data_IF_131318058390
#
_entry.id   IF_131318058390
#
_cell.length_a   1.000
_cell.length_b   1.000
_cell.length_c   1.000
_cell.angle_alpha   90.00
_cell.angle_beta   90.00
_cell.angle_gamma   90.00
#
_symmetry.space_group_name_H-M   'P 1'
#
loop_
_entity.id
_entity.type
_entity.pdbx_description
1 polymer ?
#
# COMPACT_ATOMS: atom_id res chain seq x y z
N UNK A 1 -5.30 11.83 19.02
CA UNK A 1 -6.52 11.48 18.16
C UNK A 1 -6.87 10.07 18.72
N UNK A 2 -8.47 9.66 18.34
CA UNK A 2 -8.92 8.27 18.38
C UNK A 2 -9.44 8.38 17.30
N UNK A 3 -8.52 6.99 16.88
CA UNK A 3 -8.92 7.15 15.22
C UNK A 3 -8.94 5.51 14.77
N UNK A 4 -10.20 5.22 14.29
CA UNK A 4 -11.12 3.41 13.73
C UNK A 4 -10.84 3.34 12.39
N UNK A 5 -10.25 2.03 12.26
CA UNK A 5 -10.11 1.69 10.63
C UNK A 5 -10.98 0.54 10.70
N UNK A 6 -11.70 0.15 9.71
CA UNK A 6 -12.22 -0.58 8.89
C UNK A 6 -11.36 -0.73 7.82
N UNK A 7 -10.74 -2.17 8.20
CA UNK A 7 -9.89 -3.07 6.65
C UNK A 7 -10.02 -4.45 6.92
N UNK A 8 -8.95 -4.77 6.15
CA UNK A 8 -8.78 -6.01 5.42
C UNK A 8 -8.24 -7.07 6.60
N UNK A 9 -7.62 -7.11 7.06
CA UNK A 9 -6.92 -7.60 8.61
C UNK A 9 -5.19 -6.84 8.74
N UNK A 10 -4.95 -6.89 9.79
CA UNK A 10 -3.70 -6.17 10.80
C UNK A 10 -3.17 -7.22 10.68
N UNK A 11 -3.72 -7.97 11.54
CA UNK A 11 -3.09 -9.13 11.93
C UNK A 11 -2.36 -10.98 11.01
N UNK A 12 -2.74 -10.04 9.53
CA UNK A 12 -3.03 -11.54 8.73
C UNK A 12 -2.05 -10.74 7.13
N UNK A 13 -1.28 -11.46 7.06
CA UNK A 13 -0.90 -10.99 5.87
C UNK A 13 -0.97 -12.41 4.87
N UNK A 14 -1.96 -12.94 5.13
CA UNK A 14 -3.05 -14.41 3.98
C UNK A 14 -3.31 -13.49 3.36
N UNK A 15 -3.48 -13.73 2.11
CA UNK A 15 -4.26 -13.24 0.85
C UNK A 15 -4.36 -11.93 0.96
N UNK A 16 -3.07 -10.89 1.57
CA UNK A 16 -3.89 -9.52 2.66
C UNK A 16 -2.68 -8.82 1.96
N UNK A 17 -2.03 -8.23 0.79
CA UNK A 17 -1.39 -7.72 0.13
C UNK A 17 -0.92 -6.28 0.73
N UNK A 18 -2.08 -5.81 1.67
CA UNK A 18 -2.01 -4.75 2.38
C UNK A 18 -1.93 -4.07 3.54
N UNK A 19 -1.65 -5.72 4.45
CA UNK A 19 -1.19 -5.70 5.67
C UNK A 19 -0.22 -4.96 5.84
N UNK A 20 1.68 -5.28 5.33
CA UNK A 20 2.17 -4.23 5.81
C UNK A 20 2.33 -2.93 5.64
N UNK A 21 1.48 -2.42 4.43
CA UNK A 21 1.31 -1.15 4.50
C UNK A 21 0.58 -0.53 5.39
N UNK A 22 -0.82 -1.22 6.37
CA UNK A 22 -1.56 -1.05 7.08
C UNK A 22 -0.55 -0.87 8.64
N UNK A 23 -0.04 -1.83 9.21
CA UNK A 23 1.26 -2.09 9.62
C UNK A 23 2.09 -1.09 10.01
N UNK A 24 2.85 -0.34 9.06
CA UNK A 24 3.85 0.79 9.09
C UNK A 24 2.98 2.12 8.93
N UNK A 25 2.40 2.20 8.51
CA UNK A 25 1.11 3.63 8.42
C UNK A 25 0.64 3.94 10.35
N UNK A 26 0.00 2.17 10.81
CA UNK A 26 -0.89 2.42 11.80
C UNK A 26 0.28 2.66 12.92
N UNK A 27 1.32 1.93 13.05
CA UNK A 27 2.45 2.02 14.02
C UNK A 27 3.35 3.25 14.25
N UNK A 28 3.68 3.93 13.04
CA UNK A 28 3.94 5.42 12.76
C UNK A 28 2.88 6.60 13.47
N UNK A 29 1.72 6.19 13.39
CA UNK A 29 0.49 6.91 13.56
C UNK A 29 0.70 6.68 15.29
N UNK A 30 0.87 6.01 15.74
CA UNK A 30 0.72 5.63 17.25
C UNK A 30 1.96 6.32 17.98
N UNK A 31 3.05 6.19 17.41
CA UNK A 31 4.59 6.87 17.61
C UNK A 31 4.12 8.35 17.77
N UNK A 32 3.34 9.02 16.90
CA UNK A 32 2.55 10.20 17.28
C UNK A 32 1.74 10.51 18.13
N UNK A 33 1.59 9.30 18.75
CA UNK A 33 0.62 9.85 19.86
C UNK A 33 -0.86 9.47 19.83
N UNK A 34 -1.22 9.11 18.62
CA UNK A 34 -2.84 8.53 18.31
C UNK A 34 -2.68 7.13 18.59
N UNK A 35 -4.22 7.39 18.88
CA UNK A 35 -4.94 6.11 19.69
C UNK A 35 -5.50 5.38 18.60
N UNK A 36 -5.56 4.40 17.90
CA UNK A 36 -5.72 3.12 16.92
C UNK A 36 -6.37 1.99 17.33
N UNK A 37 -7.64 2.40 16.41
CA UNK A 37 -8.77 0.52 16.83
C UNK A 37 -8.99 0.19 15.31
N UNK A 38 -8.35 -0.95 15.10
CA UNK A 38 -8.31 -1.87 14.05
C UNK A 38 -9.49 -2.47 13.83
N UNK A 39 -10.49 -2.66 13.11
CA UNK A 39 -11.76 -2.89 13.10
C UNK A 39 -11.55 -4.09 11.47
N UNK A 40 -11.22 -5.53 11.68
CA UNK A 40 -11.16 -6.77 10.82
C UNK A 40 -12.30 -7.89 10.49
N UNK A 41 -13.25 -8.28 9.71
CA UNK A 41 -13.72 -8.97 9.93
C UNK A 41 -13.05 -10.51 9.41
N UNK A 42 -13.56 -11.49 10.52
CA UNK A 42 -13.51 -12.84 10.77
C UNK A 42 -13.55 -13.48 9.39
N UNK A 43 -13.20 -13.49 8.26
CA UNK A 43 -13.20 -13.61 6.84
C UNK A 43 -11.67 -14.07 6.33
N UNK A 44 -11.85 -15.33 5.46
CA UNK A 44 -11.00 -15.79 4.35
C UNK A 44 -9.90 -16.86 4.90
N UNK A 45 -10.31 -17.36 6.11
CA UNK A 45 -9.29 -17.58 7.10
C UNK A 45 -7.85 -16.96 7.58
N UNK A 46 -8.11 -15.68 7.42
CA UNK A 46 -7.41 -14.80 8.32
C UNK A 46 -6.81 -15.13 9.78
N UNK A 47 -7.47 -15.31 10.35
CA UNK A 47 -7.50 -15.45 11.99
C UNK A 47 -6.55 -16.72 12.17
N UNK A 48 -7.20 -18.01 11.13
CA UNK A 48 -6.20 -18.99 11.16
C UNK A 48 -4.60 -18.92 10.65
N UNK A 49 -4.51 -17.99 10.12
CA UNK A 49 -3.49 -17.90 9.68
C UNK A 49 -2.72 -16.19 9.75
N UNK A 50 -3.00 -16.24 11.04
CA UNK A 50 -1.89 -14.76 11.70
C UNK A 50 -0.31 -15.22 12.10
N UNK A 51 0.13 -13.83 11.25
CA UNK A 51 1.48 -14.05 11.27
C UNK A 51 2.25 -12.69 11.72
N UNK A 52 1.65 -12.42 12.82
CA UNK A 52 1.59 -11.86 13.97
C UNK A 52 0.53 -11.51 15.55
N UNK A 53 1.09 -11.63 16.34
CA UNK A 53 0.31 -11.27 17.88
C UNK A 53 -0.36 -9.96 17.81
N UNK A 54 -1.45 -9.90 18.68
CA UNK A 54 -2.06 -8.53 18.88
C UNK A 54 -0.84 -7.46 18.87
N UNK A 55 -0.66 -6.41 18.04
CA UNK A 55 0.39 -5.64 18.49
C UNK A 55 -0.01 -4.42 19.58
N UNK A 56 0.56 -4.33 20.26
CA UNK A 56 0.62 -3.20 21.26
C UNK A 56 0.35 -1.60 20.99
N UNK A 57 0.62 -1.26 19.68
CA UNK A 57 0.47 0.31 19.24
C UNK A 57 -0.69 0.30 18.12
N UNK A 58 -1.69 -0.98 18.06
CA UNK A 58 -3.29 -1.08 17.95
C UNK A 58 -4.02 -1.90 18.52
N UNK A 59 -5.38 -1.30 18.88
CA UNK A 59 -6.38 -2.54 19.72
C UNK A 59 -6.85 -2.98 18.00
N UNK A 60 -6.48 -4.06 18.18
CA UNK A 60 -7.80 -5.20 16.94
C UNK A 60 -8.97 -5.74 17.79
N UNK A 61 -9.70 -5.84 16.65
CA UNK A 61 -11.02 -6.05 17.04
C UNK A 61 -11.83 -6.68 15.68
N UNK A 62 -12.05 -7.69 15.92
CA UNK A 62 -12.22 -9.07 15.30
C UNK A 62 -13.79 -9.03 15.22
N UNK A 63 -14.32 -8.85 13.85
CA UNK A 63 -16.02 -9.18 14.12
C UNK A 63 -16.21 -10.27 12.93
N UNK A 64 -17.31 -11.12 13.41
CA UNK A 64 -17.49 -12.32 12.98
C UNK A 64 -18.96 -11.91 11.81
N UNK A 65 -18.80 -12.71 10.44
CA UNK A 65 -19.47 -12.50 9.23
C UNK A 65 -20.70 -13.90 9.36
N UNK A 66 -21.69 -13.45 8.54
CA UNK A 66 -22.77 -14.51 8.52
C UNK A 66 -23.84 -13.82 8.80
N UNK A 67 -23.85 -12.75 9.49
CA UNK A 67 -24.86 -12.05 9.82
C UNK A 67 -24.57 -10.45 9.77
N UNK A 68 -25.16 -9.16 9.09
CA UNK A 68 -24.12 -8.26 9.47
C UNK A 68 -24.28 -7.58 10.75
N UNK A 69 -24.65 -8.25 12.09
CA UNK A 69 -24.62 -8.03 13.63
C UNK A 69 -22.86 -7.62 14.17
N UNK A 70 -22.21 -8.86 14.08
CA UNK A 70 -21.28 -8.43 13.68
C UNK A 70 -20.75 -6.82 13.51
N UNK A 71 -20.57 -6.71 12.15
CA UNK A 71 -20.15 -5.64 11.61
C UNK A 71 -21.06 -4.40 12.25
N UNK A 72 -22.11 -4.43 12.38
CA UNK A 72 -23.00 -3.21 13.15
C UNK A 72 -22.60 -3.00 14.22
N UNK A 73 -22.15 -3.97 15.12
CA UNK A 73 -21.62 -4.09 17.01
C UNK A 73 -20.26 -3.07 16.93
N UNK A 74 -19.36 -3.57 15.94
CA UNK A 74 -18.05 -3.06 15.29
C UNK A 74 -18.12 -1.59 15.27
N UNK A 75 -19.02 -1.07 14.04
CA UNK A 75 -19.59 0.29 14.20
C UNK A 75 -20.09 0.95 15.34
N UNK A 76 -20.81 0.30 16.14
CA UNK A 76 -21.14 1.13 17.23
C UNK A 76 -20.17 1.27 18.20
N UNK A 77 -18.97 0.38 18.00
CA UNK A 77 -17.82 0.71 18.92
C UNK A 77 -17.02 1.73 18.55
N UNK A 78 -17.49 2.34 17.55
CA UNK A 78 -16.48 3.10 16.66
C UNK A 78 -16.95 4.70 16.53
N UNK A 79 -18.16 4.87 17.45
CA UNK A 79 -18.76 6.13 17.92
C UNK A 79 -17.97 7.06 18.71
N UNK A 80 -17.91 8.02 18.56
CA UNK A 80 -17.33 9.15 18.99
C UNK A 80 -15.64 9.46 19.11
N UNK A 81 -15.40 8.98 17.95
CA UNK A 81 -13.81 8.95 17.78
C UNK A 81 -13.61 10.62 16.93
N UNK A 82 -12.62 10.55 16.77
CA UNK A 82 -11.87 11.72 16.37
C UNK A 82 -11.67 11.43 14.47
N UNK A 83 -11.47 10.38 14.46
CA UNK A 83 -11.19 10.26 12.67
C UNK A 83 -12.00 8.47 12.73
N UNK A 84 -12.80 8.58 11.65
CA UNK A 84 -13.35 7.23 11.05
C UNK A 84 -13.05 7.15 9.48
N UNK A 85 -12.18 6.00 9.31
CA UNK A 85 -11.29 5.51 8.06
C UNK A 85 -11.48 3.89 8.15
N UNK A 86 -12.79 4.11 6.89
CA UNK A 86 -13.10 3.08 5.66
C UNK A 86 -11.93 2.87 4.62
N UNK A 87 -11.18 0.77 4.82
CA UNK A 87 -10.26 1.26 3.34
C UNK A 87 -10.93 0.19 2.39
N UNK A 88 -10.61 0.39 1.12
CA UNK A 88 -11.08 -0.29 0.38
C UNK A 88 -10.63 -2.08 0.36
N UNK A 89 -11.33 -2.74 -0.38
CA UNK A 89 -10.99 -4.22 -0.11
C UNK A 89 -11.07 -4.95 1.07
N UNK A 90 -11.96 -4.84 1.94
CA UNK A 90 -12.26 -5.31 3.28
C UNK A 90 -12.60 -6.82 2.84
N UNK A 91 -13.16 -6.67 1.89
CA UNK A 91 -13.90 -8.33 1.04
C UNK A 91 -14.74 -8.75 1.38
N UNK A 92 -15.64 -8.09 2.43
CA UNK A 92 -17.03 -8.62 3.24
C UNK A 92 -17.60 -6.95 3.50
N UNK A 93 -18.43 -7.02 3.66
CA UNK A 93 -19.30 -5.83 3.39
C UNK A 93 -18.97 -4.80 3.15
N UNK A 94 -18.58 -4.48 2.16
CA UNK A 94 -17.26 -3.46 1.93
C UNK A 94 -18.42 -2.17 1.17
N UNK A 95 -19.68 -2.19 0.74
CA UNK A 95 -20.41 -0.99 0.22
C UNK A 95 -21.58 -0.84 1.70
N UNK A 96 -21.96 -1.86 2.31
CA UNK A 96 -22.32 -1.36 3.62
C UNK A 96 -21.86 -0.77 4.65
N UNK A 97 -20.04 -1.14 4.83
CA UNK A 97 -19.30 -0.30 5.30
C UNK A 97 -19.23 1.22 4.68
N UNK A 98 -18.69 1.22 3.68
CA UNK A 98 -18.96 2.49 2.74
C UNK A 98 -19.79 3.55 2.99
N UNK A 99 -21.02 3.11 3.40
CA UNK A 99 -21.99 4.33 3.95
C UNK A 99 -22.32 4.45 5.29
N UNK A 100 -22.28 3.31 5.93
CA UNK A 100 -21.86 3.37 7.39
C UNK A 100 -21.36 4.00 7.90
N UNK A 101 -20.07 4.07 7.96
CA UNK A 101 -19.03 4.73 8.14
C UNK A 101 -19.00 6.02 8.25
N UNK A 102 -20.27 6.80 7.14
CA UNK A 102 -20.69 8.18 7.30
C UNK A 102 -21.80 8.74 8.01
N UNK A 103 -22.27 7.52 8.44
CA UNK A 103 -23.41 7.31 9.23
C UNK A 103 -22.93 7.74 10.55
N UNK A 104 -22.19 7.23 10.89
CA UNK A 104 -21.71 7.43 12.50
C UNK A 104 -20.69 8.76 12.76
N UNK A 105 -20.64 10.08 11.20
CA UNK A 105 -19.52 11.02 11.42
C UNK A 105 -20.66 12.21 11.82
N UNK A 106 -20.03 12.67 13.42
CA UNK A 106 -20.47 13.79 14.07
C UNK A 106 -19.95 15.34 13.28
N UNK A 107 -20.26 16.09 13.68
CA UNK A 107 -19.66 16.97 13.33
C UNK A 107 -17.82 17.60 13.61
N UNK A 108 -17.47 16.65 14.33
CA UNK A 108 -15.72 16.78 14.99
C UNK A 108 -15.51 15.58 14.38
N UNK A 109 -15.60 15.02 13.82
CA UNK A 109 -15.40 13.68 12.94
C UNK A 109 -15.08 13.14 11.99
N UNK A 110 -13.88 13.32 11.16
CA UNK A 110 -13.12 13.40 10.32
C UNK A 110 -13.48 11.65 9.47
N UNK A 111 -14.47 11.80 8.34
CA UNK A 111 -14.58 10.73 7.56
C UNK A 111 -13.54 10.52 6.60
N UNK A 112 -12.57 9.60 6.19
CA UNK A 112 -11.84 9.37 5.60
C UNK A 112 -12.12 7.44 4.31
N UNK A 113 -12.61 7.59 3.24
CA UNK A 113 -12.03 6.71 2.33
C UNK A 113 -10.41 6.40 1.92
N UNK A 114 -9.74 5.35 2.58
CA UNK A 114 -8.60 5.43 2.21
C UNK A 114 -8.44 3.79 1.09
N UNK A 115 -8.16 3.94 -0.34
CA UNK A 115 -8.08 3.21 -1.38
C UNK A 115 -6.91 3.42 -1.37
N UNK A 116 -6.79 1.74 -1.27
CA UNK A 116 -5.47 0.85 -1.08
C UNK A 116 -5.62 0.14 -2.42
N UNK A 117 -6.53 0.29 -3.45
CA UNK A 117 -6.28 -0.20 -4.73
C UNK A 117 -7.40 0.69 -5.70
N UNK A 118 -6.96 1.81 -5.92
CA UNK A 118 -7.57 2.61 -6.76
C UNK A 118 -8.10 2.46 -8.02
N UNK A 119 -6.84 2.17 -8.59
CA UNK A 119 -7.39 1.35 -10.28
C UNK A 119 -8.71 0.58 -10.14
N UNK A 120 -8.60 -0.28 -9.65
CA UNK A 120 -9.76 -1.51 -9.45
C UNK A 120 -11.27 -0.76 -8.44
N UNK A 121 -10.65 0.16 -7.73
CA UNK A 121 -12.22 1.08 -6.99
C UNK A 121 -12.76 1.98 -8.41
N UNK A 122 -12.11 2.85 -8.85
CA UNK A 122 -12.08 3.58 -9.96
C UNK A 122 -12.83 2.99 -11.35
N UNK A 123 -12.39 2.03 -11.62
CA UNK A 123 -12.79 1.01 -12.58
C UNK A 123 -14.11 0.08 -12.23
N UNK A 124 -14.32 0.16 -11.13
CA UNK A 124 -15.77 -0.02 -10.70
C UNK A 124 -16.68 0.93 -10.95
N UNK A 125 -16.42 1.94 -10.17
CA UNK A 125 -17.16 3.00 -10.25
C UNK A 125 -17.62 3.74 -11.74
N UNK A 126 -16.66 3.54 -12.50
CA UNK A 126 -16.97 3.91 -13.62
C UNK A 126 -17.69 3.36 -15.03
N UNK A 127 -17.39 2.11 -14.76
CA UNK A 127 -17.81 0.65 -15.85
C UNK A 127 -19.06 0.18 -14.80
N UNK A 128 -19.81 0.94 -13.88
CA UNK A 128 -21.29 1.04 -13.30
C UNK A 128 -21.55 2.36 -12.72
N UNK A 129 -22.79 2.48 -13.65
CA UNK A 129 -23.08 4.33 -13.16
C UNK A 129 -24.38 4.32 -12.11
N UNK A 130 -24.23 2.54 -11.52
CA UNK A 130 -25.60 2.62 -10.70
C UNK A 130 -24.62 1.96 -9.08
N UNK A 131 -23.28 2.02 -9.76
CA UNK A 131 -22.77 1.72 -8.25
C UNK A 131 -22.86 2.94 -6.81
N UNK A 132 -23.38 2.31 -5.53
CA UNK A 132 -23.57 3.50 -4.50
C UNK A 132 -22.63 4.22 -3.79
N UNK A 133 -21.31 3.62 -4.33
CA UNK A 133 -19.81 4.54 -3.73
C UNK A 133 -19.41 5.79 -3.96
N UNK A 134 -19.98 5.79 -5.39
CA UNK A 134 -20.36 6.97 -6.14
C UNK A 134 -20.96 8.34 -5.76
N UNK A 135 -21.93 7.97 -5.13
CA UNK A 135 -22.94 9.26 -4.15
C UNK A 135 -22.02 9.68 -3.19
N UNK A 136 -21.40 8.61 -2.63
CA UNK A 136 -20.52 8.25 -1.53
C UNK A 136 -19.17 9.20 -1.22
N UNK A 137 -18.45 9.31 -2.29
CA UNK A 137 -17.31 9.82 -2.32
C UNK A 137 -17.39 11.14 -2.13
N UNK A 138 -18.43 12.07 -2.34
CA UNK A 138 -18.45 13.29 -1.83
C UNK A 138 -18.89 13.72 -0.52
N UNK A 139 -19.07 12.68 -0.16
CA UNK A 139 -19.71 12.98 1.56
C UNK A 139 -18.11 12.68 2.43
N UNK A 140 -17.36 12.08 1.85
CA UNK A 140 -16.07 12.20 2.86
C UNK A 140 -15.86 13.30 3.01
N UNK A 141 -14.12 13.01 3.91
CA UNK A 141 -13.93 14.53 3.93
C UNK A 141 -12.47 14.45 3.58
N UNK A 142 -11.86 13.60 3.18
CA UNK A 142 -10.50 12.70 2.51
C UNK A 142 -11.10 11.40 1.99
N UNK A 143 -10.05 11.71 1.21
CA UNK A 143 -9.90 10.43 0.03
C UNK A 143 -8.36 9.82 0.45
N UNK A 144 -7.96 8.78 0.50
CA UNK A 144 -6.55 8.37 0.62
C UNK A 144 -6.53 7.70 -0.31
N UNK A 145 -5.04 7.66 -1.00
CA UNK A 145 -4.96 6.50 -1.94
C UNK A 145 -3.19 5.87 -1.69
N UNK A 146 -3.31 4.77 -1.71
CA UNK A 146 -2.18 4.09 -1.93
C UNK A 146 -1.09 3.95 -2.70
N UNK A 147 -1.82 4.77 -4.08
CA UNK A 147 -0.78 4.81 -5.56
C UNK A 147 -1.56 5.85 -6.23
N UNK A 148 -1.00 5.95 -7.38
CA UNK A 148 -1.81 6.24 -8.88
C UNK A 148 -1.52 7.90 -9.09
N UNK A 149 -0.72 8.48 -7.72
CA UNK A 149 -0.66 9.88 -8.38
C UNK A 149 -1.07 10.90 -8.67
N UNK A 150 -1.14 11.85 -9.63
CA UNK A 150 -1.80 12.84 -10.24
C UNK A 150 -3.52 12.12 -10.96
N UNK A 151 -3.01 11.29 -11.91
CA UNK A 151 -4.03 10.61 -12.11
C UNK A 151 -5.55 10.18 -11.59
N UNK A 152 -4.98 9.52 -10.35
CA UNK A 152 -6.03 9.13 -9.43
C UNK A 152 -6.45 10.05 -8.84
N UNK A 153 -5.77 11.20 -8.50
CA UNK A 153 -6.53 12.38 -7.65
C UNK A 153 -7.20 13.03 -8.12
N UNK A 154 -6.73 13.56 -9.75
CA UNK A 154 -7.64 14.22 -10.85
C UNK A 154 -9.25 13.17 -11.16
N UNK A 155 -8.98 11.70 -10.87
CA UNK A 155 -10.00 10.66 -11.11
C UNK A 155 -11.69 10.69 -9.82
N UNK A 156 -10.87 10.90 -8.56
CA UNK A 156 -11.54 11.52 -7.27
C UNK A 156 -11.89 12.62 -7.59
N UNK A 157 -11.17 13.53 -7.53
CA UNK A 157 -11.81 14.90 -7.92
C UNK A 157 -13.07 14.99 -8.78
N UNK A 158 -13.17 14.48 -10.15
CA UNK A 158 -14.14 13.99 -10.93
C UNK A 158 -15.45 13.42 -10.96
N UNK A 159 -15.35 12.71 -9.51
CA UNK A 159 -16.59 11.92 -8.82
C UNK A 159 -16.26 13.13 -8.07
N UNK A 160 -16.30 14.13 -7.56
CA UNK A 160 -16.18 14.79 -6.49
C UNK A 160 -15.99 15.05 -5.21
N UNK A 161 -14.95 14.16 -5.19
CA UNK A 161 -13.95 14.24 -3.89
C UNK A 161 -13.50 15.61 -3.47
N UNK A 162 -13.77 15.93 -2.07
CA UNK A 162 -13.21 17.13 -1.38
C UNK A 162 -11.76 17.64 -1.34
N UNK A 163 -11.22 16.84 -1.08
CA UNK A 163 -9.91 16.70 -1.48
C UNK A 163 -9.12 14.65 -1.27
N UNK A 164 -8.49 14.59 -2.88
CA UNK A 164 -7.71 13.14 -2.57
C UNK A 164 -6.52 13.26 -2.61
N UNK A 165 -5.53 12.95 -1.82
CA UNK A 165 -3.89 12.98 -1.38
C UNK A 165 -3.44 11.43 -1.33
N UNK A 166 -2.41 10.89 -2.44
CA UNK A 166 -1.56 9.86 -2.06
C UNK A 166 -1.02 9.73 -0.64
N UNK A 167 -0.72 8.54 -0.30
CA UNK A 167 0.03 8.81 1.38
C UNK A 167 0.64 7.06 0.28
N UNK A 168 1.56 7.16 0.13
CA UNK A 168 2.44 6.17 -0.62
C UNK A 168 2.77 5.07 -0.13
N UNK A 169 3.61 3.59 -0.24
CA UNK A 169 4.06 2.98 0.55
C UNK A 169 4.89 3.36 0.69
N UNK A 170 6.28 2.78 1.84
CA UNK A 170 7.30 3.39 2.35
C UNK A 170 7.79 2.42 3.00
N UNK A 171 9.36 2.54 3.58
CA UNK A 171 10.47 1.92 4.45
C UNK A 171 10.15 1.99 5.59
N UNK A 172 9.53 0.52 5.85
CA UNK A 172 9.87 0.25 7.80
C UNK A 172 11.19 0.19 7.80
N UNK A 173 12.36 0.93 8.49
CA UNK A 173 13.76 0.41 8.97
C UNK A 173 14.09 -0.51 9.89
N UNK A 174 12.82 -1.00 10.59
CA UNK A 174 12.74 -1.96 11.76
C UNK A 174 12.71 -3.10 10.75
N UNK A 175 12.44 -3.43 9.87
CA UNK A 175 12.06 -4.50 9.06
C UNK A 175 12.56 -4.61 8.01
N UNK A 176 13.48 -3.63 7.65
CA UNK A 176 14.33 -4.04 6.15
C UNK A 176 14.87 -2.46 6.18
N UNK A 177 16.20 -3.27 6.40
CA UNK A 177 17.57 -2.81 6.73
C UNK A 177 19.02 -3.89 6.42
N UNK A 178 20.54 -3.35 6.26
CA UNK A 178 21.55 -3.35 5.67
C UNK A 178 21.39 -4.59 6.52
N UNK A 179 22.02 -5.68 6.61
CA UNK A 179 22.33 -6.94 7.03
C UNK A 179 23.85 -7.29 6.26
N UNK A 180 24.81 -8.32 6.99
CA UNK A 180 25.91 -9.09 6.11
C UNK A 180 25.35 -9.99 4.96
N UNK A 181 25.86 -9.77 4.52
CA UNK A 181 25.73 -10.80 2.85
C UNK A 181 25.87 -12.27 3.25
N UNK A 182 25.09 -13.47 2.87
CA UNK A 182 24.95 -14.62 2.98
C UNK A 182 25.17 -15.39 1.50
N UNK A 183 26.42 -16.00 1.68
CA UNK A 183 26.82 -17.33 0.44
C UNK A 183 25.42 -17.73 -0.29
N UNK A 184 24.76 -18.47 0.53
CA UNK A 184 23.04 -19.27 0.20
C UNK A 184 22.49 -17.81 -0.99
N UNK A 185 22.82 -16.86 -0.73
CA UNK A 185 21.86 -15.53 -1.51
C UNK A 185 22.36 -15.12 -2.50
N UNK A 186 24.05 -15.54 -2.51
CA UNK A 186 24.96 -14.51 -3.46
C UNK A 186 24.55 -14.65 -4.92
N UNK A 187 24.42 -13.73 -5.89
CA UNK A 187 24.11 -13.77 -7.27
C UNK A 187 24.18 -12.82 -7.39
N UNK A 188 24.25 -12.60 -9.29
CA UNK A 188 24.62 -11.09 -10.08
C UNK A 188 23.29 -10.35 -9.98
N UNK A 189 21.85 -11.28 -10.18
CA UNK A 189 20.75 -10.66 -9.83
C UNK A 189 19.32 -11.09 -9.58
N UNK A 190 18.96 -10.79 -8.34
CA UNK A 190 18.12 -11.38 -7.44
C UNK A 190 16.75 -10.88 -7.57
N UNK A 191 15.85 -11.86 -7.59
CA UNK A 191 14.22 -11.43 -8.11
C UNK A 191 13.63 -12.02 -6.87
N UNK A 192 13.02 -11.22 -5.76
CA UNK A 192 11.64 -12.01 -5.26
C UNK A 192 10.42 -11.33 -5.46
N UNK A 193 9.70 -12.48 -6.20
CA UNK A 193 8.24 -12.27 -6.93
C UNK A 193 7.49 -13.42 -6.73
N UNK A 194 6.11 -13.68 -6.04
CA UNK A 194 5.14 -14.69 -6.85
C UNK A 194 4.81 -14.54 -8.04
N UNK A 195 4.75 -15.61 -8.17
CA UNK A 195 3.85 -15.99 -9.53
C UNK A 195 2.66 -15.85 -9.82
N UNK A 196 1.74 -14.62 -10.34
CA UNK A 196 0.81 -14.35 -10.29
C UNK A 196 0.84 -13.97 -12.02
N UNK A 197 -0.98 -14.15 -12.42
CA UNK A 197 -0.82 -14.12 -13.74
C UNK A 197 -0.48 -13.02 -14.24
N UNK A 198 -0.82 -11.71 -14.16
CA UNK A 198 -0.75 -10.09 -13.99
C UNK A 198 0.64 -9.79 -13.92
N UNK A 199 1.84 -10.84 -13.58
CA UNK A 199 3.23 -10.41 -13.47
C UNK A 199 3.75 -11.05 -14.67
N UNK A 200 3.56 -12.90 -14.52
CA UNK A 200 4.53 -13.74 -15.03
C UNK A 200 4.97 -13.18 -16.10
N UNK A 201 4.35 -12.59 -17.41
CA UNK A 201 4.78 -12.42 -18.67
C UNK A 201 6.31 -11.40 -18.73
N UNK A 202 5.46 -10.36 -18.00
CA UNK A 202 6.53 -9.50 -17.30
C UNK A 202 8.17 -9.71 -16.50
N UNK A 203 7.88 -11.00 -16.12
CA UNK A 203 9.06 -11.61 -15.04
C UNK A 203 9.96 -12.59 -16.30
N UNK A 204 8.90 -13.30 -16.87
CA UNK A 204 9.25 -13.92 -18.77
C UNK A 204 10.34 -12.65 -19.37
N UNK A 205 9.60 -11.61 -19.66
CA UNK A 205 10.46 -10.62 -20.24
C UNK A 205 11.74 -9.87 -19.51
N UNK A 206 11.88 -9.91 -18.60
CA UNK A 206 12.55 -8.72 -17.88
C UNK A 206 13.81 -9.69 -17.21
N UNK A 207 13.26 -10.70 -16.51
CA UNK A 207 13.95 -11.91 -15.91
C UNK A 207 14.79 -12.57 -16.17
N UNK A 208 13.84 -13.74 -16.94
CA UNK A 208 13.99 -14.95 -17.75
C UNK A 208 14.65 -14.82 -19.10
N UNK A 209 14.45 -13.50 -19.80
CA UNK A 209 14.91 -13.25 -20.86
C UNK A 209 16.28 -12.70 -20.50
N UNK A 210 16.67 -11.99 -19.37
CA UNK A 210 18.31 -11.67 -19.17
C UNK A 210 18.54 -12.57 -18.79
N UNK A 211 18.32 -13.68 -18.00
CA UNK A 211 19.20 -14.61 -17.51
C UNK A 211 19.71 -15.16 -18.92
N UNK A 212 18.92 -15.55 -19.77
CA UNK A 212 19.56 -16.58 -21.19
C UNK A 212 20.44 -15.83 -21.92
N UNK A 213 20.36 -14.54 -22.04
CA UNK A 213 21.13 -13.77 -22.16
C UNK A 213 22.47 -13.46 -21.64
N UNK A 214 22.61 -13.51 -20.67
CA UNK A 214 23.74 -13.46 -19.77
C UNK A 214 24.07 -15.33 -18.97
N UNK A 215 23.80 -16.02 -19.92
CA UNK A 215 24.37 -17.44 -19.80
C UNK A 215 26.04 -18.10 -18.13
N UNK A 216 26.57 -17.04 -18.57
CA UNK A 216 27.34 -17.07 -17.46
C UNK A 216 27.50 -16.39 -16.25
N UNK A 217 26.44 -15.30 -15.83
CA UNK A 217 25.67 -15.07 -14.53
C UNK A 217 24.85 -15.44 -13.69
N UNK A 218 24.70 -15.44 -12.50
CA UNK A 218 24.20 -16.59 -11.81
C UNK A 218 22.58 -15.23 -11.33
N UNK A 219 21.84 -15.77 -11.47
CA UNK A 219 20.38 -15.21 -11.37
C UNK A 219 19.95 -16.07 -10.15
N UNK A 220 18.76 -15.30 -8.78
CA UNK A 220 17.86 -16.01 -8.07
C UNK A 220 16.99 -15.90 -8.45
N UNK A 221 15.76 -16.56 -7.91
CA UNK A 221 14.69 -16.28 -8.21
C UNK A 221 13.94 -16.97 -6.54
N UNK A 222 13.04 -16.44 -6.10
CA UNK A 222 12.82 -16.09 -5.08
C UNK A 222 11.00 -16.11 -4.61
N UNK A 223 10.07 -16.69 -4.07
CA UNK A 223 8.71 -16.73 -3.81
C UNK A 223 8.11 -17.73 -4.41
N UNK A 224 6.60 -18.06 -4.25
CA UNK A 224 5.56 -19.14 -4.94
C UNK A 224 5.13 -18.84 -5.96
N UNK A 225 4.95 -20.35 -6.08
CA UNK A 225 4.49 -20.66 -7.93
C UNK A 225 5.13 -20.69 -8.66
N UNK A 226 6.58 -20.87 -8.84
CA UNK A 226 7.59 -21.10 -9.93
C UNK A 226 8.32 -22.44 -9.83
N UNK A 227 7.69 -23.71 -9.30
CA UNK A 227 8.69 -24.82 -9.30
C UNK A 227 7.99 -25.92 -10.77
N UNK A 228 7.06 -25.72 -11.22
CA UNK A 228 6.93 -25.66 -12.61
C UNK A 228 7.65 -25.24 -13.78
N UNK A 229 7.91 -23.81 -13.40
CA UNK A 229 8.14 -23.15 -14.49
C UNK A 229 9.57 -23.54 -14.89
N UNK A 230 9.48 -23.82 -16.55
CA UNK A 230 10.90 -24.49 -17.31
C UNK A 230 11.89 -22.76 -17.06
N UNK A 231 12.89 -23.23 -16.56
CA UNK A 231 14.39 -21.49 -16.17
C UNK A 231 15.30 -22.16 -17.47
N UNK A 232 15.59 -21.10 -17.52
CA UNK A 232 17.40 -20.70 -18.07
C UNK A 232 18.22 -21.67 -16.86
N UNK A 233 19.60 -22.78 -17.27
CA UNK A 233 20.35 -22.92 -16.29
C UNK A 233 21.01 -22.37 -15.10
N UNK A 234 21.43 -21.37 -15.69
CA UNK A 234 22.19 -19.92 -14.62
C UNK A 234 21.07 -19.52 -13.61
N UNK A 235 19.69 -19.67 -13.70
CA UNK A 235 18.42 -19.17 -12.35
C UNK A 235 18.14 -20.31 -11.56
N UNK A 236 18.57 -20.08 -10.14
CA UNK A 236 18.60 -20.72 -8.85
C UNK A 236 16.94 -20.03 -8.47
N UNK A 237 16.54 -21.35 -8.59
CA UNK A 237 15.25 -21.14 -7.77
C UNK A 237 15.32 -21.30 -6.48
N UNK A 238 14.54 -20.82 -5.33
CA UNK A 238 15.10 -20.83 -3.83
C UNK A 238 13.46 -20.98 -2.67
N UNK A 239 12.65 -21.03 -4.03
CA UNK A 239 11.12 -20.89 -3.15
C UNK A 239 10.83 -19.99 -2.54
N UNK A 240 9.86 -20.48 -1.27
CA UNK A 240 9.47 -18.92 -0.72
C UNK A 240 10.57 -18.04 0.38
N UNK A 241 10.86 -17.18 0.33
CA UNK A 241 11.83 -16.40 1.36
C UNK A 241 10.67 -15.71 2.21
N UNK A 242 11.42 -16.45 3.73
CA UNK A 242 10.31 -15.82 4.58
C UNK A 242 10.46 -14.46 5.16
N UNK A 243 9.70 -13.32 5.66
CA UNK A 243 10.39 -12.20 6.10
C UNK A 243 11.91 -11.78 6.60
N UNK A 244 11.94 -12.87 7.31
CA UNK A 244 13.31 -12.81 7.75
C UNK A 244 14.30 -12.85 7.32
N UNK A 245 14.60 -13.53 5.83
CA UNK A 245 15.68 -13.69 5.37
C UNK A 245 15.89 -12.64 4.29
N UNK A 246 14.46 -11.24 4.36
CA UNK A 246 14.65 -10.83 3.12
C UNK A 246 15.75 -9.92 3.09
N UNK A 247 16.35 -9.65 4.41
CA UNK A 247 17.50 -8.41 3.89
C UNK A 247 18.67 -9.27 3.66
N UNK A 248 18.93 -10.31 4.01
CA UNK A 248 20.08 -11.27 3.27
C UNK A 248 19.94 -11.55 2.09
N UNK A 249 18.82 -11.69 1.62
CA UNK A 249 18.12 -11.88 -0.03
C UNK A 249 18.85 -10.99 -0.31
N UNK A 250 18.59 -9.61 -0.19
CA UNK A 250 18.64 -8.75 -0.86
C UNK A 250 20.10 -8.02 -0.40
N UNK A 251 20.67 -8.15 0.58
CA UNK A 251 21.85 -7.78 0.51
C UNK A 251 23.31 -8.58 0.01
N UNK A 252 22.74 -9.62 -0.20
CA UNK A 252 23.47 -10.42 -0.85
C UNK A 252 23.79 -10.66 -2.58
N UNK A 253 22.39 -10.11 -3.37
CA UNK A 253 22.68 -10.06 -4.55
C UNK A 253 23.61 -8.57 -5.15
N UNK A 254 24.29 -8.81 -6.18
CA UNK A 254 25.02 -7.86 -6.42
C UNK A 254 23.82 -6.64 -7.10
N UNK A 255 22.72 -6.91 -7.48
CA UNK A 255 21.56 -6.42 -7.83
C UNK A 255 19.74 -6.92 -7.46
N UNK A 256 19.01 -6.06 -7.32
CA UNK A 256 17.35 -6.78 -7.21
C UNK A 256 17.15 -6.36 -8.14
N UNK A 257 15.88 -7.17 -8.82
CA UNK A 257 15.07 -6.69 -9.76
C UNK A 257 13.99 -6.24 -9.26
N UNK A 258 13.61 -5.11 -9.78
CA UNK A 258 11.74 -4.82 -9.20
C UNK A 258 11.12 -5.16 -10.45
N UNK A 259 9.61 -5.48 -10.68
CA UNK A 259 9.07 -6.32 -11.68
C UNK A 259 7.70 -5.71 -11.57
N UNK A 260 7.07 -4.67 -11.35
CA UNK A 260 5.81 -3.95 -11.58
C UNK A 260 4.68 -4.56 -12.15
N UNK A 261 3.22 -5.08 -11.34
CA UNK A 261 2.58 -5.57 -12.32
C UNK A 261 1.63 -4.80 -13.10
N UNK A 262 1.14 -5.49 -14.57
CA UNK A 262 0.74 -4.39 -15.49
C UNK A 262 -0.22 -3.56 -15.00
N UNK A 263 -0.93 -3.67 -13.96
CA UNK A 263 -1.56 -2.49 -14.16
C UNK A 263 -1.38 -1.75 -13.31
N UNK A 264 -0.27 -1.93 -12.32
CA UNK A 264 0.45 -0.65 -11.51
C UNK A 264 1.50 -0.29 -12.34
N UNK A 265 1.98 -0.81 -13.12
CA UNK A 265 2.79 -0.29 -14.58
C UNK A 265 1.96 0.72 -15.50
N UNK A 266 0.83 0.49 -16.00
CA UNK A 266 -0.04 1.22 -16.25
C UNK A 266 -0.65 2.81 -16.34
N UNK A 267 -0.78 2.60 -14.74
CA UNK A 267 -0.87 3.78 -13.66
C UNK A 267 -0.10 4.73 -13.79
N UNK A 268 1.02 4.22 -13.62
CA UNK A 268 2.19 4.77 -12.99
C UNK A 268 1.93 5.52 -11.42
N UNK A 269 2.55 6.36 -11.01
CA UNK A 269 3.31 6.80 -9.49
C UNK A 269 2.38 5.32 -8.42
N UNK A 270 2.59 4.25 -8.42
CA UNK A 270 2.41 3.55 -7.86
C UNK A 270 3.25 1.99 -7.25
N UNK A 271 4.20 2.79 -6.45
CA UNK A 271 5.51 2.16 -6.05
C UNK A 271 5.49 0.96 -5.25
N UNK A 272 5.63 -0.23 -5.66
CA UNK A 272 5.54 -1.37 -5.16
C UNK A 272 6.59 -1.83 -3.54
N UNK A 273 6.09 -2.55 -2.79
CA UNK A 273 6.67 -2.25 -1.63
C UNK A 273 8.15 -2.39 -1.53
N UNK A 274 8.42 -3.63 -2.73
CA UNK A 274 10.06 -3.90 -3.46
C UNK A 274 10.97 -2.58 -3.27
N UNK A 275 10.38 -1.87 -3.64
CA UNK A 275 10.95 -0.34 -3.90
C UNK A 275 11.61 -0.09 -2.96
N UNK A 276 10.85 -0.03 -1.70
CA UNK A 276 11.90 0.56 0.08
C UNK A 276 12.35 -1.06 0.40
N UNK A 277 12.05 -1.99 0.39
CA UNK A 277 12.00 -2.78 0.71
C UNK A 277 13.59 -3.17 0.45
N UNK A 278 14.04 -3.18 -0.95
CA UNK A 278 15.45 -3.88 -1.30
C UNK A 278 16.23 -2.30 -1.14
N UNK A 279 15.82 -0.93 -1.42
CA UNK A 279 16.86 -0.28 -1.13
C UNK A 279 16.70 0.12 0.23
N UNK A 280 15.88 -0.07 1.46
CA UNK A 280 16.01 -0.13 2.59
C UNK A 280 17.25 -0.87 3.18
N UNK A 281 17.26 -2.10 2.36
CA UNK A 281 18.56 -3.37 2.82
C UNK A 281 19.35 -2.53 2.30
N UNK A 282 19.59 -1.25 1.19
CA UNK A 282 20.75 -1.02 0.90
C UNK A 282 21.60 -1.67 -0.35
N UNK A 283 20.39 -2.28 -1.02
CA UNK A 283 20.64 -2.92 -2.59
C UNK A 283 20.59 -2.48 -3.86
N UNK A 284 21.37 -2.71 -4.52
CA UNK A 284 21.31 -1.65 -5.91
C UNK A 284 20.08 -2.61 -6.54
N UNK A 285 19.17 -1.56 -7.06
CA UNK A 285 17.62 -1.28 -7.44
C UNK A 285 18.05 -1.31 -8.80
N UNK A 286 17.28 -2.19 -9.67
CA UNK A 286 16.95 -2.34 -11.38
C UNK A 286 15.79 -2.56 -11.24
N UNK A 287 14.91 -1.68 -11.74
CA UNK A 287 13.31 -1.86 -12.01
C UNK A 287 12.98 -1.42 -13.22
N UNK A 288 12.17 -2.04 -13.73
CA UNK A 288 11.01 -1.98 -15.06
C UNK A 288 10.53 -0.47 -15.27
N UNK A 289 10.40 0.25 -16.71
CA UNK A 289 10.04 1.46 -16.44
C UNK A 289 8.44 2.12 -15.99
N UNK A 290 8.60 2.70 -15.35
CA UNK A 290 6.80 3.49 -14.61
C UNK A 290 6.94 4.81 -14.51
N UNK A 291 5.86 5.65 -15.20
CA UNK A 291 6.15 7.11 -14.57
C UNK A 291 5.99 7.04 -13.09
N UNK A 292 6.61 8.40 -12.57
CA UNK A 292 6.69 8.44 -11.48
C UNK A 292 7.92 7.93 -10.42
N UNK A 293 8.74 7.12 -11.14
CA UNK A 293 9.95 6.91 -10.27
C UNK A 293 10.66 7.91 -9.84
N UNK A 294 10.82 9.07 -10.51
CA UNK A 294 11.56 10.29 -10.52
C UNK A 294 10.98 10.48 -8.59
N UNK A 295 10.04 10.49 -8.61
CA UNK A 295 8.95 11.27 -7.42
C UNK A 295 9.63 10.50 -5.99
N UNK A 296 10.51 9.17 -6.01
CA UNK A 296 10.52 8.33 -5.02
C UNK A 296 12.02 8.20 -5.52
N UNK A 297 12.96 7.77 -6.43
CA UNK A 297 14.36 7.63 -6.23
C UNK A 297 15.18 8.08 -7.98
N UNK A 298 15.76 8.84 -8.02
CA UNK A 298 16.61 9.47 -9.31
C UNK A 298 17.10 7.83 -9.68
N UNK A 299 16.70 7.81 -10.90
CA UNK A 299 17.47 7.31 -12.21
C UNK A 299 18.75 7.36 -12.42
N UNK A 300 19.71 6.46 -12.51
CA UNK A 300 21.07 6.18 -12.73
C UNK A 300 22.40 6.90 -11.40
N UNK A 301 21.08 7.27 -10.37
CA UNK A 301 22.23 7.51 -9.21
C UNK A 301 21.42 7.04 -7.81
N UNK A 302 20.15 6.58 -7.65
CA UNK A 302 19.38 5.83 -6.93
C UNK A 302 18.48 4.48 -7.29
N UNK A 303 18.96 4.51 -8.56
CA UNK A 303 17.86 3.26 -9.23
C UNK A 303 18.51 3.45 -10.56
N UNK A 304 18.66 1.69 -10.77
CA UNK A 304 18.58 1.36 -12.45
C UNK A 304 17.36 1.40 -13.07
N UNK A 305 16.74 1.81 -14.23
CA UNK A 305 15.43 1.61 -15.04
C UNK A 305 15.64 1.10 -16.45
N UNK A 306 15.25 0.13 -16.71
CA UNK A 306 15.09 -0.94 -18.17
C UNK A 306 13.89 -0.46 -18.67
N UNK A 307 13.57 -0.66 -19.43
CA UNK A 307 12.12 -0.85 -20.72
C UNK A 307 12.14 -2.27 -21.33
N UNK A 308 13.40 -3.12 -21.19
CA UNK A 308 13.50 -4.79 -21.19
C UNK A 308 14.58 -5.40 -20.81
N UNK A 309 14.55 -6.90 -21.38
CA UNK A 309 15.49 -7.26 -20.92
C UNK A 309 16.94 -7.45 -21.35
N UNK A 310 16.95 -6.27 -22.59
CA UNK A 310 18.21 -5.76 -23.25
C UNK A 310 19.02 -4.97 -22.59
N UNK A 311 18.18 -3.71 -22.14
CA UNK A 311 18.56 -3.17 -20.85
C UNK A 311 18.67 -3.61 -19.31
N UNK A 312 18.39 -4.83 -19.02
CA UNK A 312 18.90 -5.15 -17.67
C UNK A 312 19.65 -5.68 -17.72
N UNK A 313 20.29 -6.68 -19.29
CA UNK A 313 21.40 -7.34 -19.44
C UNK A 313 22.81 -6.35 -19.64
N UNK A 314 22.04 -4.97 -19.89
CA UNK A 314 23.27 -3.90 -20.25
C UNK A 314 23.85 -2.91 -19.10
N UNK A 315 22.86 -3.13 -17.90
CA UNK A 315 23.15 -2.87 -16.58
C UNK A 315 23.76 -3.78 -15.81
N UNK A 316 24.01 -4.99 -15.92
CA UNK A 316 24.47 -6.07 -15.48
C UNK A 316 25.79 -6.05 -15.95
N UNK A 317 26.33 -6.15 -16.70
CA UNK A 317 27.57 -5.70 -17.90
C UNK A 317 28.38 -4.85 -17.61
N UNK A 318 27.81 -3.55 -17.14
CA UNK A 318 28.37 -2.36 -16.81
C UNK A 318 28.42 -2.07 -15.27
N UNK A 319 27.78 -3.11 -14.83
CA UNK A 319 27.41 -2.76 -12.81
C UNK A 319 28.42 -3.57 -12.37
N UNK A 320 29.20 -3.30 -11.99
CA UNK A 320 30.62 -3.12 -11.06
C UNK A 320 29.72 -3.65 -9.51
N UNK A 321 30.67 -4.14 -8.57
CA UNK A 321 30.19 -4.13 -7.51
C UNK A 321 30.63 -2.62 -6.32
N UNK A 322 31.60 -1.72 -6.77
CA UNK A 322 31.72 -0.79 -6.36
C UNK A 322 30.62 0.09 -6.76
N UNK A 323 30.03 -0.48 -8.12
CA UNK A 323 29.07 1.09 -8.79
C UNK A 323 27.38 0.37 -7.63
N UNK A 324 27.55 -0.85 -7.92
CA UNK A 324 26.34 -1.25 -7.22
C UNK A 324 26.38 -0.96 -5.74
N UNK A 325 27.24 -0.88 -5.12
CA UNK A 325 27.25 -0.39 -3.43
C UNK A 325 27.24 0.91 -3.49
N UNK A 326 27.65 1.77 -4.44
CA UNK A 326 27.04 3.62 -4.77
C UNK A 326 26.15 3.73 -4.71
N UNK A 327 25.18 2.98 -5.61
CA UNK A 327 23.49 3.43 -6.26
C UNK A 327 22.62 2.88 -4.70
N UNK A 328 23.24 1.46 -4.19
CA UNK A 328 22.46 1.31 -2.95
C UNK A 328 22.39 1.74 -2.03
N UNK A 329 23.82 2.27 -1.77
CA UNK A 329 24.11 3.33 -0.84
C UNK A 329 23.30 4.64 -0.79
N UNK A 330 23.16 5.14 -2.45
CA UNK A 330 22.23 6.54 -2.13
C UNK A 330 20.66 6.71 -2.13
N UNK A 331 20.70 5.58 -2.77
CA UNK A 331 19.18 4.58 -2.66
C UNK A 331 18.96 4.55 -0.87
N UNK A 332 19.01 3.89 -0.16
CA UNK A 332 19.13 3.90 1.44
C UNK A 332 19.06 5.31 2.19
N UNK A 333 19.69 5.70 1.30
CA UNK A 333 20.18 7.62 1.91
C UNK A 333 18.79 7.92 1.81
N UNK A 334 18.49 7.93 0.20
CA UNK A 334 17.68 8.70 -0.10
C UNK A 334 15.87 8.10 0.60
N UNK A 335 15.92 6.56 0.90
CA UNK A 335 14.62 6.59 1.36
C UNK A 335 14.38 6.74 2.88
N UNK A 336 15.69 6.68 3.52
CA UNK A 336 15.56 6.67 5.06
C UNK A 336 15.34 8.23 5.18
N UNK A 337 15.60 9.35 4.62
CA UNK A 337 15.34 10.60 4.55
C UNK A 337 14.04 11.37 3.95
N UNK A 338 13.10 10.63 3.79
CA UNK A 338 12.00 11.24 2.70
C UNK A 338 10.96 10.22 2.63
N UNK A 339 11.17 8.51 2.72
CA UNK A 339 10.30 7.72 2.49
C UNK A 339 10.13 6.70 3.51
N UNK A 340 10.42 6.86 4.69
CA UNK A 340 9.55 5.96 5.39
C UNK A 340 7.95 6.33 5.69
N UNK A 341 7.56 4.87 7.05
CA UNK A 341 6.17 4.81 7.23
C UNK A 341 6.26 6.29 8.19
N UNK A 342 7.25 6.81 9.12
CA UNK A 342 7.15 8.02 9.68
C UNK A 342 6.85 8.80 9.15
N UNK A 343 7.40 9.48 7.91
CA UNK A 343 6.73 10.07 6.71
C UNK A 343 5.81 10.78 6.45
N UNK A 344 5.00 9.29 6.26
CA UNK A 344 3.70 9.18 5.77
C UNK A 344 2.51 10.03 7.02
N UNK A 345 2.83 8.95 7.94
CA UNK A 345 2.26 9.58 9.42
C UNK A 345 2.32 11.01 9.58
N UNK A 346 3.31 11.47 9.30
CA UNK A 346 3.77 13.25 9.18
C UNK A 346 3.06 13.78 8.32
N UNK A 347 2.68 13.48 7.13
CA UNK A 347 2.18 14.07 5.53
C UNK A 347 0.47 13.62 6.24
N UNK A 348 0.30 12.46 6.50
CA UNK A 348 -1.05 12.27 7.22
C UNK A 348 -1.65 13.02 8.14
N UNK A 349 -0.55 13.82 9.02
CA UNK A 349 -0.70 13.97 10.28
C UNK A 349 -1.53 15.70 9.94
N UNK A 350 -0.15 16.66 9.32
CA UNK A 350 -0.39 17.23 8.77
C UNK A 350 -1.96 17.51 7.89
N UNK A 351 -2.24 16.51 7.32
CA UNK A 351 -3.92 16.72 6.47
C UNK A 351 -5.12 16.70 7.13
N UNK A 352 -5.14 16.27 8.41
CA UNK A 352 -5.90 16.29 9.21
C UNK A 352 -6.31 17.20 10.23
N UNK A 353 -4.77 18.06 10.55
CA UNK A 353 -5.23 19.26 11.37
C UNK A 353 -5.67 20.07 10.18
N UNK A 354 -5.19 20.17 8.98
CA UNK A 354 -5.90 20.97 7.46
C UNK A 354 -7.24 20.90 7.42
N UNK A 355 -7.86 19.87 7.71
CA UNK A 355 -8.88 19.16 7.73
C UNK A 355 -10.20 19.66 8.82
N UNK A 356 -9.58 19.83 9.89
CA UNK A 356 -9.91 19.73 11.32
C UNK A 356 -10.09 21.52 11.52
N UNK A 357 -9.15 22.02 11.00
CA UNK A 357 -9.43 23.52 10.96
C UNK A 357 -10.57 24.13 9.59
N UNK A 358 -10.73 23.64 8.28
CA UNK A 358 -11.35 23.88 7.60
C UNK A 358 -13.32 23.46 8.12
N UNK A 359 -12.69 22.39 8.75
CA UNK A 359 -14.38 21.83 8.74
C UNK A 359 -15.22 22.42 10.94
N UNK A 360 -14.41 23.25 11.02
CA UNK A 360 -14.90 24.16 12.06
C UNK A 360 -15.34 25.16 11.96
N UNK A 361 -16.82 25.66 12.07
CA UNK A 361 -17.63 26.85 11.80
C UNK A 361 -16.74 28.04 12.19
N UNK A 362 -16.39 29.49 11.35
CA UNK A 362 -15.90 30.46 12.10
C UNK A 362 -16.71 30.55 12.55
N UNK A 363 -16.62 31.36 14.25
CA UNK A 363 -17.02 31.76 14.92
C UNK A 363 -18.06 32.92 14.36
N UNK A 364 -17.80 33.32 13.38
CA UNK A 364 -17.96 34.91 13.12
C UNK A 364 -19.80 34.57 12.63
N UNK A 365 -20.28 33.16 12.34
CA UNK A 365 -21.69 33.31 11.81
C UNK A 365 -22.79 32.81 12.47
N UNK A 366 -22.79 33.41 13.96
CA UNK A 366 -23.39 32.95 15.06
C UNK A 366 -24.53 33.87 14.73
N UNK A 367 -25.63 34.10 14.11
CA UNK A 367 -26.46 35.14 14.13
C UNK A 367 -28.05 34.51 14.47
N UNK A 368 -27.89 34.48 15.97
CA UNK A 368 -29.44 33.49 16.25
C UNK A 368 -30.09 34.38 16.39
N UNK A 369 -30.61 34.99 14.58
CA UNK A 369 -31.95 35.31 14.35
C UNK A 369 -32.36 35.17 13.00
N UNK A 370 -31.79 33.88 12.46
CA UNK A 370 -32.69 33.57 11.40
C UNK A 370 -33.39 31.78 11.58
N UNK A 371 -34.37 31.45 11.45
CA UNK A 371 -35.27 30.50 11.65
C UNK A 371 -34.36 29.26 10.47
N UNK A 372 -34.03 28.07 10.87
CA UNK A 372 -33.14 27.28 10.11
C UNK A 372 -34.84 26.46 9.62
N UNK A 373 -34.71 26.54 8.44
CA UNK A 373 -35.40 25.53 7.74
C UNK A 373 -35.11 24.27 7.72
N UNK A 374 -36.24 23.33 8.24
CA UNK A 374 -35.58 22.01 8.60
C UNK A 374 -35.61 21.28 7.08
N UNK A 375 -34.73 20.72 6.93
CA UNK A 375 -34.13 19.59 5.95
C UNK A 375 -35.10 17.99 5.97
N UNK A 376 -35.66 17.91 5.26
CA UNK A 376 -36.67 16.55 5.19
C UNK A 376 -36.14 15.24 5.82
N UNK A 377 -36.32 15.14 7.02
CA UNK A 377 -35.90 13.50 7.34
C UNK A 377 -37.08 12.34 7.52
N UNK A 378 -36.46 11.51 6.54
CA UNK A 378 -37.44 10.20 5.94
C UNK A 378 -36.73 9.49 4.96
N UNK A 379 -35.29 8.72 5.29
CA UNK A 379 -35.11 7.08 4.41
C UNK A 379 -35.94 6.31 5.32
N UNK A 380 -36.84 5.96 4.49
CA UNK A 380 -37.45 4.52 5.09
C UNK A 380 -36.77 3.40 4.12
N UNK A 381 -36.28 2.42 5.16
CA UNK A 381 -35.98 0.87 4.93
C UNK A 381 -36.65 0.27 4.33
N UNK A 382 -37.25 0.18 3.14
CA UNK A 382 -38.03 -1.45 2.70
C UNK A 382 -37.16 -2.33 2.65
N UNK A 383 -37.52 -3.09 3.52
CA UNK A 383 -37.07 -4.59 3.49
C UNK A 383 -37.70 -5.29 2.49
N UNK A 384 -36.94 -6.26 1.56
CA UNK A 384 -37.08 -7.52 0.74
C UNK A 384 -36.08 -8.24 0.88
#
# INVERSE_FOLDING_TARGET
MKIAFFGSSLVSAYWNGAATYYRGIIRALHELGHQITFYEPDAYDRQKHRDIPDPDWARVVVYTVGDESGALNALEQARGVDMLIKTSGVGVYDQQLEAAVLALKDPNTISVFWDVDAPATLDRVNNNPLDPFKDLIPLYDLILTYGGGEPVVRSYEALGARECVPIYNALDPDTHHPVPREQRFECDLALLANRLPDREARIEQFFLAAAAGLPDRRFMLGGSGWADKSMPENVKYVGHVYTRDHNAFNCSARAVLNVNRDSMASYGFSPPTRIFEATGAGACLITDAWEGIETFLTPGREVLVANDADEVVQHLESLDHATATSIGDAALRRVLAEHTYRHRAQQLNKLIVGAALRGRPSRAEFNPGRPQRAAPTKIQVRGV
#
